data_IF_187673324874
#
_entry.id   IF_187673324874
#
_cell.length_a   1.000
_cell.length_b   1.000
_cell.length_c   1.000
_cell.angle_alpha   90.00
_cell.angle_beta   90.00
_cell.angle_gamma   90.00
#
_symmetry.space_group_name_H-M   'P 1'
#
loop_
_entity.id
_entity.type
_entity.pdbx_description
1 polymer ?
#
# COMPACT_ATOMS: atom_id res chain seq x y z
N UNK A 1 24.90 4.36 10.41
CA UNK A 1 24.94 3.32 9.38
C UNK A 1 23.31 3.05 8.16
N UNK A 2 23.14 2.73 7.04
CA UNK A 2 22.09 2.68 6.46
C UNK A 2 21.65 1.57 6.86
N UNK A 3 20.30 1.12 6.49
CA UNK A 3 20.00 -0.03 6.71
C UNK A 3 19.19 -0.25 5.18
N UNK A 4 19.32 -1.26 4.79
CA UNK A 4 18.88 -1.79 3.55
C UNK A 4 17.49 -2.46 3.56
N UNK A 5 16.55 -1.91 3.38
CA UNK A 5 15.10 -2.65 3.56
C UNK A 5 14.60 -3.42 2.09
N UNK A 6 14.57 -4.31 2.13
CA UNK A 6 14.08 -5.40 0.43
C UNK A 6 12.54 -5.81 1.50
N UNK A 7 10.92 -5.39 0.26
CA UNK A 7 9.87 -6.10 0.72
C UNK A 7 9.58 -5.38 -0.12
N UNK A 8 7.96 -4.94 -0.22
CA UNK A 8 7.10 -4.15 -0.87
C UNK A 8 6.39 -2.86 -0.58
N UNK A 9 6.23 -2.10 -1.46
CA UNK A 9 5.47 -0.78 -1.14
C UNK A 9 3.87 -0.88 -1.70
N UNK A 10 3.23 -0.85 -1.17
CA UNK A 10 1.53 -1.02 -1.41
C UNK A 10 0.86 0.74 -1.16
N UNK A 11 -0.02 0.35 -1.52
CA UNK A 11 -1.51 1.39 -1.40
C UNK A 11 -2.12 0.45 -1.07
N UNK A 12 -2.54 0.95 0.68
CA UNK A 12 -3.99 0.47 1.27
C UNK A 12 -5.23 1.31 0.70
N UNK A 13 -5.96 0.39 0.32
CA UNK A 13 -7.47 0.92 0.22
C UNK A 13 -8.44 0.44 1.42
N UNK A 14 -9.24 1.60 2.00
CA UNK A 14 -9.50 1.18 3.37
C UNK A 14 -11.25 1.72 2.88
N UNK A 15 -11.83 0.90 3.03
CA UNK A 15 -13.35 0.96 2.75
C UNK A 15 -14.16 0.86 4.17
N UNK A 16 -14.84 1.67 4.26
CA UNK A 16 -15.97 1.64 5.34
C UNK A 16 -17.54 1.30 5.04
N UNK A 17 -18.04 0.01 5.21
CA UNK A 17 -18.76 -0.38 5.21
C UNK A 17 -19.81 -0.48 6.30
N UNK A 18 -20.98 0.30 5.87
CA UNK A 18 -21.98 0.41 6.95
C UNK A 18 -23.04 -0.61 7.06
N UNK A 19 -22.89 -2.21 7.41
CA UNK A 19 -23.59 -2.71 7.27
C UNK A 19 -23.10 -4.53 7.87
N UNK A 20 -23.26 -5.32 7.10
CA UNK A 20 -22.92 -6.86 7.50
C UNK A 20 -22.53 -7.70 6.00
N UNK A 21 -21.36 -7.65 5.57
CA UNK A 21 -20.51 -8.42 4.53
C UNK A 21 -21.42 -9.72 4.16
N UNK A 22 -21.80 -10.33 5.37
CA UNK A 22 -22.65 -11.58 4.98
C UNK A 22 -24.10 -11.43 4.58
N UNK A 23 -24.61 -9.97 4.62
CA UNK A 23 -25.62 -9.77 3.80
C UNK A 23 -25.82 -9.07 2.15
N UNK A 24 -24.46 -9.43 1.66
CA UNK A 24 -24.09 -9.37 0.39
C UNK A 24 -23.68 -10.36 -0.58
N UNK A 25 -24.09 -11.48 0.15
CA UNK A 25 -23.48 -13.06 -0.14
C UNK A 25 -25.09 -13.37 -0.69
N UNK A 26 -24.82 -13.99 -1.16
CA UNK A 26 -26.21 -14.72 -1.91
C UNK A 26 -26.08 -16.50 -1.52
N UNK A 27 -26.41 -16.63 -0.42
CA UNK A 27 -25.82 -18.39 0.35
C UNK A 27 -26.43 -19.17 -0.80
N UNK A 28 -27.60 -19.28 -2.00
CA UNK A 28 -27.53 -20.18 -2.54
C UNK A 28 -26.70 -20.38 -3.63
N UNK A 29 -25.42 -19.23 -3.89
CA UNK A 29 -24.57 -19.35 -4.90
C UNK A 29 -23.53 -18.85 -4.64
N UNK A 30 -22.92 -19.56 -3.11
CA UNK A 30 -21.70 -19.64 -2.37
C UNK A 30 -20.29 -19.81 -3.93
N UNK A 31 -21.00 -20.69 -4.86
CA UNK A 31 -20.19 -21.62 -5.56
C UNK A 31 -19.66 -19.98 -6.93
N UNK A 32 -20.62 -19.38 -6.92
CA UNK A 32 -20.25 -18.00 -7.98
C UNK A 32 -20.21 -16.49 -7.71
N UNK A 33 -19.55 -16.73 -6.59
CA UNK A 33 -19.24 -15.19 -5.60
C UNK A 33 -18.87 -14.08 -6.23
N UNK A 34 -20.04 -13.17 -6.29
CA UNK A 34 -20.02 -12.25 -6.59
C UNK A 34 -20.75 -11.65 -5.88
N UNK A 35 -19.77 -10.53 -5.44
CA UNK A 35 -19.99 -9.34 -4.11
C UNK A 35 -20.02 -7.61 -4.49
N UNK A 36 -20.86 -7.30 -4.41
CA UNK A 36 -21.06 -5.83 -4.67
C UNK A 36 -21.95 -5.12 -4.04
N UNK A 37 -20.92 -3.81 -2.91
CA UNK A 37 -22.00 -2.85 -2.37
C UNK A 37 -21.10 -1.59 -2.43
N UNK A 38 -21.84 -0.76 -2.12
CA UNK A 38 -21.49 0.91 -2.15
C UNK A 38 -20.70 1.06 -0.83
N UNK A 39 -19.96 1.65 -1.06
CA UNK A 39 -18.84 2.15 0.67
C UNK A 39 -19.09 3.91 0.11
N UNK A 40 -19.51 4.44 1.40
CA UNK A 40 -19.17 5.82 1.74
C UNK A 40 -18.19 6.53 1.64
N UNK A 41 -17.16 6.01 1.82
CA UNK A 41 -15.47 6.56 2.37
C UNK A 41 -14.81 5.67 1.83
N UNK A 42 -13.59 5.93 0.90
CA UNK A 42 -12.58 5.26 0.83
C UNK A 42 -11.43 6.15 1.32
N UNK A 43 -9.94 5.39 1.74
CA UNK A 43 -9.19 6.05 2.02
C UNK A 43 -7.88 5.47 1.71
N UNK A 44 -6.94 5.94 0.61
CA UNK A 44 -5.88 5.36 1.16
C UNK A 44 -4.52 5.79 1.79
N UNK A 45 -4.01 4.91 1.91
CA UNK A 45 -2.90 4.30 2.54
C UNK A 45 -1.70 3.97 2.46
N UNK A 46 -0.53 4.57 2.66
CA UNK A 46 0.69 4.51 2.32
C UNK A 46 1.41 2.87 3.12
N UNK A 47 1.60 1.82 2.49
CA UNK A 47 1.78 0.25 2.87
C UNK A 47 2.75 -0.21 2.53
N UNK A 48 2.85 -1.66 2.66
CA UNK A 48 3.72 -2.28 2.47
C UNK A 48 4.45 -2.78 3.32
N UNK A 49 5.81 -3.72 3.45
CA UNK A 49 6.14 -4.12 4.32
C UNK A 49 7.58 -3.15 4.33
N UNK A 50 8.08 -3.33 3.14
CA UNK A 50 9.05 -2.27 3.12
C UNK A 50 8.84 -0.71 3.36
N UNK A 51 7.81 -0.23 3.14
CA UNK A 51 7.66 1.37 3.52
C UNK A 51 7.47 1.20 5.04
N UNK A 52 6.75 0.14 5.67
CA UNK A 52 6.11 0.59 6.95
C UNK A 52 7.64 0.02 7.86
N UNK A 53 8.45 -0.17 7.52
CA UNK A 53 9.12 -1.05 8.46
C UNK A 53 10.66 0.45 8.37
N UNK A 54 10.49 1.22 6.46
CA UNK A 54 11.64 2.63 6.63
C UNK A 54 10.99 3.51 7.14
N UNK A 55 9.82 3.75 7.09
CA UNK A 55 9.01 4.94 7.78
C UNK A 55 9.05 4.60 9.71
N UNK A 56 8.81 3.51 10.22
CA UNK A 56 8.86 3.20 11.52
C UNK A 56 10.55 3.67 12.08
N UNK A 57 11.18 3.07 10.98
CA UNK A 57 13.09 3.09 11.52
C UNK A 57 13.84 4.70 11.37
N UNK A 58 12.69 5.51 10.25
CA UNK A 58 13.04 6.58 10.19
C UNK A 58 12.39 7.77 11.26
N UNK A 59 11.81 7.34 11.97
CA UNK A 59 11.10 8.37 13.09
C UNK A 59 12.13 7.37 14.42
N UNK A 60 12.65 6.62 14.41
CA UNK A 60 13.43 5.91 15.15
C UNK A 60 14.75 6.57 15.28
N UNK A 61 15.03 7.34 13.99
CA UNK A 61 16.17 8.64 13.95
C UNK A 61 17.23 7.57 13.28
N UNK A 62 16.75 6.29 12.28
CA UNK A 62 17.84 5.69 11.91
C UNK A 62 17.96 6.04 10.16
N UNK A 63 18.96 5.27 9.76
CA UNK A 63 18.51 5.63 7.90
C UNK A 63 18.32 4.67 7.07
N UNK A 64 17.35 4.93 6.59
CA UNK A 64 16.43 3.90 6.04
C UNK A 64 16.83 3.90 4.51
N UNK A 65 16.94 2.80 3.94
CA UNK A 65 17.16 2.77 2.75
C UNK A 65 16.34 1.73 1.78
N UNK A 66 14.77 2.21 1.58
CA UNK A 66 13.92 0.68 0.76
C UNK A 66 14.48 0.74 -0.55
N UNK A 67 14.53 -0.71 -0.93
CA UNK A 67 14.34 -1.24 -1.89
C UNK A 67 13.56 -1.54 -2.18
N UNK A 68 12.69 -1.28 -3.07
CA UNK A 68 11.64 -1.95 -3.40
C UNK A 68 10.78 -1.45 -4.94
N UNK A 69 9.65 -1.87 -5.41
CA UNK A 69 9.43 -1.58 -7.14
C UNK A 69 8.21 -0.81 -6.67
N UNK A 70 7.62 0.15 -7.22
CA UNK A 70 6.23 0.96 -7.47
C UNK A 70 6.21 0.65 -9.06
N UNK A 71 4.72 0.41 -9.25
CA UNK A 71 4.39 0.76 -10.48
C UNK A 71 4.16 2.69 -11.04
N UNK A 72 3.41 2.77 -12.11
CA UNK A 72 3.32 4.08 -13.06
C UNK A 72 2.60 4.83 -11.76
N UNK A 73 1.56 4.70 -10.94
CA UNK A 73 1.13 5.42 -10.02
C UNK A 73 1.34 5.76 -8.92
N UNK A 74 2.57 5.27 -9.19
CA UNK A 74 3.60 5.42 -7.71
C UNK A 74 4.39 6.57 -7.33
N UNK A 75 4.35 7.65 -7.99
CA UNK A 75 5.01 8.92 -8.03
C UNK A 75 4.79 9.86 -6.53
N UNK A 76 3.16 9.28 -5.76
CA UNK A 76 3.00 10.01 -4.60
C UNK A 76 4.00 8.93 -3.40
N UNK A 77 4.33 7.93 -3.97
CA UNK A 77 5.04 7.13 -2.45
C UNK A 77 5.90 7.25 -2.41
N UNK A 78 6.59 7.74 -3.88
CA UNK A 78 8.28 8.57 -3.72
C UNK A 78 8.70 9.20 -3.12
N UNK A 79 7.45 10.50 -3.43
CA UNK A 79 7.33 11.70 -2.61
C UNK A 79 7.32 11.85 -1.47
N UNK A 80 6.32 10.86 -0.69
CA UNK A 80 6.34 10.79 0.64
C UNK A 80 7.73 10.47 1.26
N UNK A 81 8.56 9.41 0.63
CA UNK A 81 9.78 9.21 1.66
C UNK A 81 10.87 10.42 0.88
N UNK A 82 10.95 10.98 -0.19
CA UNK A 82 11.48 12.08 0.15
C UNK A 82 11.17 13.48 0.83
N UNK A 83 9.90 13.48 1.51
CA UNK A 83 9.22 14.83 2.36
C UNK A 83 9.85 14.29 3.70
N UNK A 84 9.82 13.18 4.10
CA UNK A 84 10.49 12.42 5.29
C UNK A 84 11.57 11.99 5.77
N UNK A 85 12.39 12.90 4.51
CA UNK A 85 13.96 12.39 4.62
C UNK A 85 14.63 11.16 4.47
N UNK A 86 13.91 9.86 3.66
CA UNK A 86 13.95 8.95 3.31
C UNK A 86 14.42 8.53 2.31
N UNK A 87 15.53 7.73 1.92
CA UNK A 87 16.67 7.59 0.73
C UNK A 87 15.80 6.72 0.11
N UNK A 88 15.43 7.32 -1.36
CA UNK A 88 14.87 6.53 -2.47
C UNK A 88 15.57 6.12 -3.73
N UNK A 89 16.72 6.29 -3.27
CA UNK A 89 17.99 5.88 -4.79
C UNK A 89 17.78 4.07 -5.40
N UNK A 90 17.16 3.39 -4.27
CA UNK A 90 16.91 2.28 -4.91
C UNK A 90 15.21 1.76 -4.84
N UNK A 91 14.56 3.16 -5.24
CA UNK A 91 13.18 2.55 -5.34
C UNK A 91 12.82 2.83 -6.87
N UNK A 92 12.72 1.35 -7.39
CA UNK A 92 12.17 1.62 -8.78
C UNK A 92 11.16 1.88 -9.23
N UNK A 93 10.30 2.54 -10.46
CA UNK A 93 9.28 2.77 -10.89
C UNK A 93 8.84 2.00 -12.26
N UNK A 94 8.21 0.85 -12.52
CA UNK A 94 7.84 0.36 -14.04
C UNK A 94 6.58 0.88 -14.43
N UNK A 95 6.73 1.68 -15.25
CA UNK A 95 5.69 2.30 -16.07
C UNK A 95 4.80 1.36 -16.64
N UNK A 96 5.01 -0.02 -16.77
CA UNK A 96 4.13 -0.86 -17.73
C UNK A 96 2.80 -1.74 -16.30
N UNK A 97 3.16 -1.34 -14.84
CA UNK A 97 2.39 -2.12 -13.91
C UNK A 97 1.59 -1.08 -12.85
N UNK A 98 0.91 -1.57 -12.52
CA UNK A 98 0.66 -0.66 -10.67
C UNK A 98 1.43 -1.16 -9.89
N UNK A 99 1.39 0.01 -9.16
CA UNK A 99 1.74 -0.53 -7.76
C UNK A 99 0.69 -1.24 -7.09
N UNK A 100 1.27 -2.31 -6.07
CA UNK A 100 0.94 -2.80 -5.09
C UNK A 100 -0.20 -2.22 -4.57
N UNK A 101 -1.32 -3.12 -4.74
CA UNK A 101 -2.51 -2.33 -3.64
C UNK A 101 -3.18 -3.63 -2.61
N UNK A 102 -3.61 -3.17 -1.20
CA UNK A 102 -4.56 -3.91 -0.64
C UNK A 102 -5.85 -3.45 -0.29
N UNK A 103 -7.37 -4.24 -0.40
CA UNK A 103 -8.38 -3.73 -0.10
C UNK A 103 -8.39 -3.83 1.11
#
# INVERSE_FOLDING_TARGET
MAALICGSLAFDNIMTFEGRFADQILPDQLHILNVSFLVPTLRRDFGGCAGNIAYSLKLLGGDAHPMAMVGSDGADYVQRFKDLGIETRHVGQLQSTHTAQCM
#
